data_IF_334377961487
#
_entry.id   IF_334377961487
#
_cell.length_a   1.000
_cell.length_b   1.000
_cell.length_c   1.000
_cell.angle_alpha   90.00
_cell.angle_beta   90.00
_cell.angle_gamma   90.00
#
_symmetry.space_group_name_H-M   'P 1'
#
loop_
_entity.id
_entity.type
_entity.pdbx_description
1 polymer ?
#
# COMPACT_ATOMS: atom_id res chain seq x y z
N UNK A 1 -19.00 38.27 6.99
CA UNK A 1 -18.89 36.93 6.52
C UNK A 1 -17.76 36.54 5.72
N UNK A 2 -16.57 35.90 5.47
CA UNK A 2 -15.57 35.85 4.63
C UNK A 2 -14.19 35.25 5.02
N UNK A 3 -14.00 35.21 6.36
CA UNK A 3 -12.76 34.45 6.84
C UNK A 3 -12.84 33.35 7.22
N UNK A 4 -13.73 32.49 7.65
CA UNK A 4 -13.94 31.19 7.84
C UNK A 4 -14.30 30.64 6.70
N UNK A 5 -14.45 31.09 5.47
CA UNK A 5 -14.30 30.06 4.17
C UNK A 5 -13.03 30.15 3.51
N UNK A 6 -12.52 30.89 3.71
CA UNK A 6 -10.93 30.53 3.31
C UNK A 6 -10.28 29.72 3.72
N UNK A 7 -9.63 29.53 5.01
CA UNK A 7 -9.46 28.78 6.20
C UNK A 7 -9.62 26.94 5.75
N UNK A 8 -11.10 27.30 5.51
CA UNK A 8 -11.58 26.03 5.27
C UNK A 8 -11.27 25.49 4.33
N UNK A 9 -11.82 25.92 3.24
CA UNK A 9 -11.21 26.18 1.28
C UNK A 9 -9.81 25.65 1.63
N UNK A 10 -8.95 26.31 1.72
CA UNK A 10 -7.60 25.74 2.08
C UNK A 10 -6.98 24.50 2.66
N UNK A 11 -7.65 24.29 3.37
CA UNK A 11 -7.81 23.19 4.73
C UNK A 11 -8.31 21.72 3.74
N UNK A 12 -9.44 22.20 3.32
CA UNK A 12 -9.74 20.99 1.99
C UNK A 12 -9.08 20.90 0.60
N UNK A 13 -8.27 21.82 0.10
CA UNK A 13 -7.39 21.49 -0.81
C UNK A 13 -6.24 21.02 -0.26
N UNK A 14 -5.71 21.27 0.75
CA UNK A 14 -4.22 20.73 1.45
C UNK A 14 -4.44 19.39 1.57
N UNK A 15 -5.94 18.71 2.32
CA UNK A 15 -6.18 17.48 2.84
C UNK A 15 -6.63 17.07 1.02
N UNK A 16 -7.18 17.14 0.39
CA UNK A 16 -7.02 17.01 -0.89
C UNK A 16 -5.55 16.67 -1.97
N UNK A 17 -4.70 17.55 -1.77
CA UNK A 17 -3.32 17.04 -2.67
C UNK A 17 -2.88 16.10 -1.79
N UNK A 18 -2.47 16.48 -0.21
CA UNK A 18 -2.24 15.07 0.42
C UNK A 18 -2.59 13.81 -0.06
N UNK A 19 -4.04 13.58 0.04
CA UNK A 19 -4.64 12.21 -0.34
C UNK A 19 -4.37 12.06 -1.65
N UNK A 20 -4.13 12.80 -2.95
CA UNK A 20 -3.45 12.63 -4.17
C UNK A 20 -2.53 12.38 -4.12
N UNK A 21 -1.07 12.71 -3.14
CA UNK A 21 0.20 12.29 -3.12
C UNK A 21 -0.31 10.83 -2.98
N UNK A 22 -0.72 10.55 -1.80
CA UNK A 22 -0.73 9.45 -1.14
C UNK A 22 -1.13 8.23 -2.16
N UNK A 23 -2.72 8.54 -2.64
CA UNK A 23 -2.52 7.42 -3.61
C UNK A 23 -1.81 7.11 -4.98
N UNK A 24 -1.63 8.25 -5.30
CA UNK A 24 -0.38 7.94 -6.48
C UNK A 24 1.37 7.37 -6.39
N UNK A 25 1.62 7.63 -4.89
CA UNK A 25 2.98 6.70 -4.37
C UNK A 25 2.25 5.27 -3.99
N UNK A 26 1.28 4.85 -3.37
CA UNK A 26 0.75 3.66 -2.88
C UNK A 26 0.82 3.46 -4.18
N UNK A 27 0.14 3.71 -4.94
CA UNK A 27 -0.38 2.93 -6.29
C UNK A 27 1.33 2.43 -7.56
N UNK A 28 2.39 3.64 -7.04
CA UNK A 28 3.72 3.13 -7.70
C UNK A 28 4.26 2.31 -6.64
N UNK A 29 4.30 1.82 -5.45
CA UNK A 29 4.99 1.14 -4.91
C UNK A 29 3.76 -0.50 -5.30
N UNK A 30 2.70 -0.21 -5.54
CA UNK A 30 1.84 -1.49 -6.10
C UNK A 30 2.64 -2.01 -7.28
N UNK A 31 2.65 -1.46 -8.23
CA UNK A 31 2.99 -1.33 -9.42
C UNK A 31 4.67 -2.06 -9.35
N UNK A 32 5.69 -1.53 -8.29
CA UNK A 32 6.69 -2.36 -8.28
C UNK A 32 6.73 -3.45 -7.92
N UNK A 33 5.85 -3.72 -6.36
CA UNK A 33 5.30 -4.46 -5.66
C UNK A 33 5.20 -6.16 -7.22
N UNK A 34 4.30 -5.76 -7.84
CA UNK A 34 3.42 -6.48 -8.96
C UNK A 34 4.65 -7.04 -9.97
N UNK A 35 5.50 -5.71 -10.47
CA UNK A 35 6.83 -6.86 -11.18
C UNK A 35 7.74 -7.11 -11.15
N UNK A 36 8.19 -6.51 -9.95
CA UNK A 36 9.61 -7.75 -8.73
C UNK A 36 9.07 -9.21 -8.40
N UNK A 37 7.54 -9.30 -7.80
CA UNK A 37 7.62 -10.69 -7.58
C UNK A 37 6.98 -11.34 -8.72
N UNK A 38 6.94 -12.77 -8.18
CA UNK A 38 6.52 -13.92 -9.28
C UNK A 38 5.02 -13.93 -9.35
N UNK A 39 4.09 -14.00 -9.89
CA UNK A 39 2.79 -13.96 -9.90
C UNK A 39 2.29 -15.31 -9.46
N UNK A 40 3.11 -16.43 -10.09
CA UNK A 40 2.39 -17.70 -10.11
C UNK A 40 2.60 -18.28 -8.40
N UNK A 41 3.08 -17.77 -7.51
CA UNK A 41 3.15 -17.86 -6.44
C UNK A 41 2.93 -17.52 -5.43
N UNK A 42 1.98 -18.10 -4.53
CA UNK A 42 0.57 -18.32 -3.31
C UNK A 42 0.92 -16.92 -2.80
N UNK A 43 2.07 -16.75 -2.50
CA UNK A 43 2.55 -16.23 -0.99
C UNK A 43 2.36 -14.30 -2.20
N UNK A 44 2.98 -14.45 -3.28
CA UNK A 44 2.48 -13.44 -4.01
C UNK A 44 1.69 -12.74 -4.07
N UNK A 45 0.48 -13.84 -4.55
CA UNK A 45 -0.92 -13.79 -4.58
C UNK A 45 -1.76 -12.67 -3.30
N UNK A 46 -1.18 -13.84 -2.39
CA UNK A 46 -1.94 -13.02 -0.92
C UNK A 46 -0.99 -11.74 -0.83
N UNK A 47 -0.06 -11.60 -0.44
CA UNK A 47 0.42 -10.11 -0.87
C UNK A 47 -0.46 -9.21 -1.57
N UNK A 48 -0.77 -9.35 -2.81
CA UNK A 48 -1.42 -8.80 -3.66
C UNK A 48 -2.81 -8.32 -3.42
N UNK A 49 -3.37 -9.40 -3.04
CA UNK A 49 -4.70 -9.08 -2.34
C UNK A 49 -4.70 -8.61 -1.48
N UNK A 50 -4.08 -8.32 0.01
CA UNK A 50 -3.76 -7.88 1.33
C UNK A 50 -3.53 -5.96 0.83
N UNK A 51 -2.50 -5.72 -0.43
CA UNK A 51 -2.33 -4.29 -1.07
C UNK A 51 -3.67 -4.12 -1.60
N UNK A 52 -4.14 -5.22 -2.21
CA UNK A 52 -5.51 -4.14 -2.97
C UNK A 52 -6.87 -4.40 -1.50
N UNK A 53 -6.77 -4.81 -0.88
CA UNK A 53 -8.17 -4.61 0.27
C UNK A 53 -7.30 -3.17 0.91
N UNK A 54 -6.21 -3.06 1.00
CA UNK A 54 -5.72 -2.27 2.08
C UNK A 54 -5.93 -0.89 1.54
N UNK A 55 -5.82 -0.60 0.16
CA UNK A 55 -6.14 0.64 -0.98
C UNK A 55 -7.99 0.69 -0.84
N UNK A 56 -8.72 -0.53 -0.90
CA UNK A 56 -10.19 -0.37 -0.88
C UNK A 56 -10.53 0.17 0.24
N UNK A 57 -10.18 -0.09 1.47
CA UNK A 57 -10.37 0.62 2.76
C UNK A 57 -9.64 1.72 3.04
N UNK A 58 -8.49 2.09 2.48
CA UNK A 58 -7.49 3.48 2.92
C UNK A 58 -8.67 4.23 2.29
N UNK A 59 -9.67 3.98 0.67
CA UNK A 59 -10.24 4.78 0.15
C UNK A 59 -11.40 5.14 0.36
N UNK A 60 -12.03 4.09 1.44
CA UNK A 60 -13.14 4.16 2.15
C UNK A 60 -13.38 4.39 3.51
N UNK A 61 -12.01 4.99 4.09
CA UNK A 61 -11.87 5.38 5.36
C UNK A 61 -12.37 4.57 6.12
N UNK A 62 -12.07 3.00 6.08
CA UNK A 62 -11.92 2.21 6.89
C UNK A 62 -10.92 2.31 8.39
N UNK A 63 -11.21 2.00 9.35
CA UNK A 63 -10.19 2.21 10.33
C UNK A 63 -8.69 0.41 10.79
N UNK A 64 -9.68 -0.22 9.49
CA UNK A 64 -8.73 -1.35 9.61
C UNK A 64 -7.15 -1.71 8.70
N UNK A 65 -6.98 -0.16 8.49
CA UNK A 65 -5.71 -0.40 7.51
C UNK A 65 -5.00 -0.33 7.74
N UNK A 66 -4.26 0.03 9.30
CA UNK A 66 -3.05 -0.56 9.79
C UNK A 66 -2.62 -1.71 10.16
N UNK A 67 -4.23 -2.46 10.18
CA UNK A 67 -4.15 -4.15 10.42
C UNK A 67 -3.44 -4.71 9.18
N UNK A 68 -4.20 -4.23 8.14
CA UNK A 68 -3.53 -4.47 7.02
C UNK A 68 -2.28 -4.44 6.58
N UNK A 69 -1.66 -3.23 7.05
CA UNK A 69 -0.25 -2.94 6.55
C UNK A 69 0.49 -3.88 7.27
N UNK A 70 0.29 -4.10 8.68
CA UNK A 70 1.21 -5.32 9.41
C UNK A 70 0.79 -6.87 8.69
N UNK A 71 -0.35 -7.01 8.19
CA UNK A 71 -0.25 -8.28 7.10
C UNK A 71 0.56 -8.33 6.41
N UNK A 72 0.32 -7.00 5.54
CA UNK A 72 1.61 -7.08 4.19
C UNK A 72 2.53 -7.10 4.65
N UNK A 73 3.87 -6.67 5.38
CA UNK A 73 4.87 -6.56 6.42
C UNK A 73 5.19 -8.43 6.75
N UNK A 74 4.13 -9.00 7.32
CA UNK A 74 4.35 -10.04 7.75
C UNK A 74 4.00 -11.31 6.35
N UNK A 75 3.53 -11.22 5.45
CA UNK A 75 3.52 -11.92 3.98
C UNK A 75 4.88 -11.21 3.26
N UNK A 76 5.77 -10.36 2.86
CA UNK A 76 6.44 -9.53 2.86
C UNK A 76 7.92 -10.16 3.29
N UNK A 77 7.86 -10.50 4.68
CA UNK A 77 9.17 -11.27 5.52
C UNK A 77 9.26 -12.33 4.67
N UNK A 78 8.48 -13.38 4.58
CA UNK A 78 8.00 -14.46 4.62
C UNK A 78 8.37 -14.93 3.07
N UNK A 79 8.08 -14.49 1.94
CA UNK A 79 8.85 -14.16 0.71
C UNK A 79 10.05 -13.94 0.49
N UNK A 80 10.45 -12.49 1.18
CA UNK A 80 11.99 -12.52 1.28
C UNK A 80 12.74 -13.43 2.19
N UNK A 81 12.25 -13.91 2.96
CA UNK A 81 12.99 -15.76 3.50
C UNK A 81 13.02 -16.12 2.44
N UNK A 82 12.22 -16.69 2.08
CA UNK A 82 11.57 -17.94 0.33
C UNK A 82 12.83 -17.75 -0.69
N UNK A 83 12.93 -16.39 -0.91
CA UNK A 83 14.29 -16.05 -1.65
C UNK A 83 15.52 -16.00 -1.58
N UNK A 84 15.58 -15.60 -0.14
CA UNK A 84 16.84 -15.49 0.22
C UNK A 84 17.39 -17.24 0.24
N UNK A 85 16.37 -18.03 0.67
CA UNK A 85 17.04 -18.84 0.80
C UNK A 85 17.14 -20.09 -0.50
N UNK A 86 16.32 -19.83 -1.65
CA UNK A 86 16.25 -19.61 -3.18
C UNK A 86 18.23 -19.65 -3.31
N UNK A 87 18.50 -18.41 -3.19
CA UNK A 87 19.70 -17.43 -3.37
C UNK A 87 20.81 -18.08 -2.88
N UNK A 88 20.87 -18.94 -1.92
CA UNK A 88 21.66 -19.42 -1.29
C UNK A 88 21.79 -20.91 -1.61
N UNK A 89 20.99 -21.23 -2.22
CA UNK A 89 21.27 -22.84 -2.37
C UNK A 89 22.00 -22.98 -4.18
N UNK A 90 21.55 -21.71 -5.10
CA UNK A 90 22.62 -21.67 -6.24
C UNK A 90 23.90 -21.14 -6.32
N UNK A 91 24.25 -20.74 -4.87
CA UNK A 91 25.82 -20.85 -4.28
C UNK A 91 26.52 -22.36 -4.34
#
# INVERSE_FOLDING_TARGET
>A
MGIWSIQQMQKEQWDTERFYLAVKDARRLKAKIALLFNPAECQSKLLMEQINQSFDKAMNNESSVMQLCDQIVATSQAILKTEWERVKKVE
#
